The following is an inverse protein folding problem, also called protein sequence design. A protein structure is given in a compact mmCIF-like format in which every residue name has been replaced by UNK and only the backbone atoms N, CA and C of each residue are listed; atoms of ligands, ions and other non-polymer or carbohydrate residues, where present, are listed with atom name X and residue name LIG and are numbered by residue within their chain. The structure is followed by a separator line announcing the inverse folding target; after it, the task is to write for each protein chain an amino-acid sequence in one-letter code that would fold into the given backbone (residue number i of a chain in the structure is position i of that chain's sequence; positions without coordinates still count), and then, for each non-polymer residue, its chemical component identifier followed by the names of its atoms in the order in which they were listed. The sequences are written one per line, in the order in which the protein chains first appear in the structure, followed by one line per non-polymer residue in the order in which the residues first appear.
data_IF_701783643495
#
_entry.id   IF_701783643495
#
_cell.length_a   1.000
_cell.length_b   1.000
_cell.length_c   1.000
_cell.angle_alpha   90.00
_cell.angle_beta   90.00
_cell.angle_gamma   90.00
#
_symmetry.space_group_name_H-M   'P 1'
#
loop_
_entity.id
_entity.type
_entity.pdbx_description
1 polymer ?
#
# COMPACT_ATOMS: atom_id res chain seq x y z
N UNK A 1 8.33 -4.19 15.22
CA UNK A 1 7.61 -2.88 15.53
C UNK A 1 6.46 -4.33 16.09
N UNK A 2 5.72 -3.21 16.97
CA UNK A 2 4.22 -4.44 17.49
C UNK A 2 3.53 -3.41 16.51
N UNK A 3 3.20 -4.06 15.17
CA UNK A 3 1.79 -3.96 14.44
C UNK A 3 0.99 -4.71 14.76
N UNK A 4 -0.26 -4.59 14.89
CA UNK A 4 -2.00 -5.22 15.02
C UNK A 4 -1.72 -6.33 13.85
N UNK A 5 -1.88 -7.39 14.32
CA UNK A 5 -2.16 -8.62 13.61
C UNK A 5 -3.17 -8.32 12.68
N UNK A 6 -4.06 -7.98 13.19
CA UNK A 6 -5.71 -7.94 12.52
C UNK A 6 -5.30 -6.67 11.29
N UNK A 7 -4.29 -5.58 11.53
CA UNK A 7 -4.07 -4.37 10.08
C UNK A 7 -3.44 -5.80 9.41
N UNK A 8 -2.36 -6.59 9.43
CA UNK A 8 -1.67 -7.40 8.84
C UNK A 8 -2.31 -8.07 8.06
N UNK A 9 -3.01 -8.89 8.48
CA UNK A 9 -4.09 -10.32 7.77
C UNK A 9 -5.27 -9.14 6.97
N UNK A 10 -6.00 -8.20 7.68
CA UNK A 10 -6.57 -7.26 6.29
C UNK A 10 -5.94 -7.14 5.31
N UNK A 11 -4.98 -6.35 5.40
CA UNK A 11 -4.27 -6.21 4.22
C UNK A 11 -3.29 -7.10 3.21
N UNK A 12 -3.21 -8.46 3.60
CA UNK A 12 -2.84 -9.86 3.16
C UNK A 12 -4.05 -10.00 2.54
N UNK A 13 -5.37 -10.68 2.84
CA UNK A 13 -6.36 -11.07 2.76
C UNK A 13 -6.89 -10.30 1.57
N UNK A 14 -6.76 -8.81 1.36
CA UNK A 14 -7.44 -7.83 0.94
C UNK A 14 -8.97 -7.27 1.42
N UNK A 15 -8.85 -7.59 2.41
CA UNK A 15 -10.04 -6.70 3.12
C UNK A 15 -9.87 -5.16 3.87
N UNK A 16 -11.04 -4.83 3.88
CA UNK A 16 -10.82 -3.28 4.64
C UNK A 16 -10.73 -3.33 5.65
N UNK A 17 -9.45 -2.29 5.83
CA UNK A 17 -9.20 -2.19 7.68
C UNK A 17 -10.29 -1.36 8.34
N UNK A 18 -10.33 -2.03 9.77
CA UNK A 18 -11.13 -1.30 10.40
C UNK A 18 -11.15 0.29 10.78
N UNK A 19 -9.82 0.78 11.04
CA UNK A 19 -9.69 2.21 10.74
C UNK A 19 -10.19 2.91 9.93
N UNK A 20 -10.75 3.41 10.08
CA UNK A 20 -11.57 4.56 8.58
C UNK A 20 -10.76 5.47 7.70
N UNK A 21 -9.06 5.95 8.75
CA UNK A 21 -8.05 6.74 8.51
C UNK A 21 -7.60 5.80 7.54
N UNK A 22 -6.79 4.44 7.97
CA UNK A 22 -6.29 3.42 7.71
C UNK A 22 -6.79 3.46 5.93
N UNK A 23 -7.97 2.74 6.17
CA UNK A 23 -8.81 2.12 4.75
C UNK A 23 -8.79 3.27 4.34
N UNK A 24 -8.97 4.49 4.46
CA UNK A 24 -8.54 5.56 3.18
C UNK A 24 -7.21 5.19 2.54
N UNK A 25 -6.67 5.75 3.38
CA UNK A 25 -4.61 5.46 2.92
C UNK A 25 -4.69 4.55 2.20
N UNK A 26 -5.17 2.91 1.94
CA UNK A 26 -5.42 2.02 1.73
C UNK A 26 -6.39 2.27 0.04
N UNK A 27 -7.49 2.61 0.10
CA UNK A 27 -8.01 2.74 -0.92
C UNK A 27 -7.11 3.91 -1.83
N UNK A 28 -6.65 4.79 -1.58
CA UNK A 28 -6.04 5.74 -2.37
C UNK A 28 -4.37 5.06 -2.48
N UNK A 29 -4.03 4.60 -1.74
CA UNK A 29 -2.75 3.78 -2.63
C UNK A 29 -3.14 2.86 -3.81
N UNK A 30 -4.03 2.40 -3.21
CA UNK A 30 -4.68 1.34 -4.55
C UNK A 30 -5.08 1.82 -5.73
N UNK A 31 -5.58 3.13 -5.61
CA UNK A 31 -6.13 4.03 -6.53
C UNK A 31 -5.12 4.21 -7.56
N UNK A 32 -3.99 4.85 -7.07
CA UNK A 32 -2.64 5.69 -7.87
C UNK A 32 -1.98 4.39 -8.30
N UNK A 33 -1.66 3.47 -7.77
CA UNK A 33 -0.92 2.13 -7.85
C UNK A 33 -2.03 1.57 -9.36
N UNK A 34 -3.26 1.45 -9.67
CA UNK A 34 -4.07 1.13 -10.75
C UNK A 34 -4.26 1.92 -11.72
N UNK A 35 -4.33 3.55 -11.64
CA UNK A 35 -4.57 4.54 -12.18
C UNK A 35 -3.22 5.11 -13.27
N UNK A 36 -2.08 4.80 -12.60
CA UNK A 36 -0.72 5.11 -12.67
C UNK A 36 -1.06 6.76 -11.93
N UNK A 37 -1.13 6.96 -11.03
CA UNK A 37 -1.05 8.69 -10.20
C UNK A 37 -2.32 9.26 -10.99
N UNK A 38 -3.32 9.24 -12.02
CA UNK A 38 -4.02 9.53 -12.24
C UNK A 38 -5.64 9.23 -11.88
N UNK A 39 -5.60 9.81 -10.54
CA UNK A 39 -6.53 9.70 -9.44
C UNK A 39 -7.83 11.06 -9.87
N UNK A 40 -9.23 10.55 -9.52
CA UNK A 40 -10.23 11.52 -9.91
C UNK A 40 -10.22 12.58 -7.95
N UNK A 41 -10.69 13.84 -8.34
CA UNK A 41 -10.20 14.77 -7.87
C UNK A 41 -11.40 14.30 -6.13
N UNK A 42 -12.92 13.55 -6.54
CA UNK A 42 -13.45 12.90 -5.50
C UNK A 42 -12.79 12.12 -4.75
N UNK A 43 -11.55 11.02 -5.11
CA UNK A 43 -10.85 10.34 -4.48
C UNK A 43 -9.81 11.13 -3.75
N UNK A 44 -9.30 12.59 -4.47
CA UNK A 44 -8.38 13.12 -3.26
C UNK A 44 -9.09 13.91 -2.37
N UNK A 45 -10.47 13.88 -2.80
CA UNK A 45 -11.41 14.86 -1.58
C UNK A 45 -11.63 13.63 -0.39
N UNK A 46 -12.04 12.28 -0.56
CA UNK A 46 -12.13 11.48 0.16
C UNK A 46 -10.80 11.10 1.05
N UNK A 47 -9.49 11.46 0.75
CA UNK A 47 -8.39 11.49 1.22
C UNK A 47 -7.92 11.97 2.22
N UNK A 48 -8.58 13.61 1.65
CA UNK A 48 -8.55 14.75 2.72
C UNK A 48 -9.27 14.86 3.56
N UNK A 49 -10.73 14.33 3.34
CA UNK A 49 -11.68 14.35 4.81
C UNK A 49 -11.41 13.41 5.62
N UNK A 50 -10.13 12.11 5.33
CA UNK A 50 -9.81 11.46 6.49
C UNK A 50 -8.63 11.96 7.18
N UNK A 51 -8.21 13.19 6.98
CA UNK A 51 -7.26 14.22 7.56
C UNK A 51 -5.75 13.70 7.04
N UNK A 52 -5.25 13.71 5.71
CA UNK A 52 -4.10 13.38 5.21
C UNK A 52 -4.09 14.64 4.05
N UNK A 53 -2.82 14.51 3.86
CA UNK A 53 -3.22 16.39 3.29
C UNK A 53 -1.86 16.01 1.56
N UNK A 54 -1.59 16.63 0.75
CA UNK A 54 -0.92 16.71 -0.07
C UNK A 54 0.13 15.91 -0.13
N UNK A 55 0.90 16.27 1.19
CA UNK A 55 2.20 15.71 1.36
C UNK A 55 2.41 14.18 1.34
N UNK A 56 1.15 13.62 2.13
CA UNK A 56 1.02 12.48 2.35
C UNK A 56 0.43 11.32 1.35
N UNK A 57 0.21 11.81 -0.27
CA UNK A 57 -0.27 11.70 -1.60
C UNK A 57 1.19 11.77 -2.33
N UNK A 58 2.40 12.60 -1.74
CA UNK A 58 3.68 12.54 -2.58
C UNK A 58 4.39 11.33 -1.45
N UNK A 59 4.07 11.15 -0.65
CA UNK A 59 4.92 9.99 0.45
C UNK A 59 4.23 8.25 0.12
N UNK A 60 2.82 8.49 -0.64
CA UNK A 60 2.59 7.66 -1.24
C UNK A 60 3.33 7.10 -2.87
N UNK A 61 3.75 7.88 -3.52
CA UNK A 61 4.49 8.16 -4.57
C UNK A 61 5.48 7.65 -4.58
N UNK A 62 5.96 8.23 -3.48
CA UNK A 62 8.03 7.55 -3.11
C UNK A 62 7.63 6.04 -2.49
N UNK A 63 6.37 5.65 -1.77
CA UNK A 63 6.49 4.49 -1.43
C UNK A 63 6.18 3.53 -2.63
N UNK A 64 5.66 3.86 -3.46
CA UNK A 64 5.14 3.46 -4.67
C UNK A 64 6.42 2.50 -5.55
N UNK A 65 7.00 4.01 -5.96
CA UNK A 65 8.27 3.94 -6.57
C UNK A 65 9.24 3.18 -6.23
N UNK A 66 9.52 3.11 -4.72
CA UNK A 66 10.15 1.86 -4.22
C UNK A 66 9.32 0.28 -4.61
N UNK A 67 8.42 0.22 -4.49
CA UNK A 67 7.90 -0.92 -4.69
C UNK A 67 7.69 -1.20 -6.39
N UNK A 68 7.53 -0.58 -6.96
CA UNK A 68 7.62 -0.79 -8.42
C UNK A 68 9.18 -1.54 -8.89
N UNK A 69 10.29 -0.79 -8.18
CA UNK A 69 11.27 -1.36 -8.81
C UNK A 69 11.85 -2.14 -7.80
N UNK A 70 11.77 -2.83 -6.87
CA UNK A 70 11.89 -3.85 -6.34
C UNK A 70 11.09 -4.94 -6.89
N UNK A 71 9.46 -4.44 -6.70
CA UNK A 71 8.94 -6.01 -7.00
C UNK A 71 9.04 -6.19 -8.53
N UNK A 72 9.34 -5.46 -9.78
CA UNK A 72 9.70 -5.74 -11.23
C UNK A 72 11.56 -6.37 -11.29
N UNK A 73 12.17 -5.64 -10.44
CA UNK A 73 13.62 -6.58 -10.21
C UNK A 73 13.46 -8.02 -9.84
N UNK A 74 12.40 -8.43 -8.62
CA UNK A 74 12.39 -9.61 -8.20
C UNK A 74 11.20 -10.71 -9.17
N UNK A 75 10.80 -10.38 -9.50
CA UNK A 75 9.95 -11.14 -10.90
C UNK A 75 10.87 -11.42 -11.71
N UNK A 76 11.45 -10.06 -12.64
CA UNK A 76 12.33 -10.78 -13.63
C UNK A 76 13.70 -11.54 -13.01
N UNK A 77 13.86 -11.20 -11.74
CA UNK A 77 15.22 -12.24 -11.20
C UNK A 77 14.84 -13.82 -11.17
N UNK A 78 13.73 -13.98 -10.67
CA UNK A 78 13.38 -15.14 -9.87
C UNK A 78 13.55 -15.16 -8.36
N UNK A 79 13.97 -14.05 -8.12
CA UNK A 79 15.04 -13.69 -6.51
C UNK A 79 14.21 -14.72 -5.23
N UNK A 80 15.18 -15.45 -5.01
CA UNK A 80 14.77 -16.79 -4.10
C UNK A 80 14.11 -15.99 -2.67
N UNK A 81 13.54 -16.52 -1.96
CA UNK A 81 13.11 -15.84 -0.45
C UNK A 81 13.84 -16.37 0.38
N UNK A 82 14.93 -15.42 1.12
CA UNK A 82 15.49 -15.95 2.49
C UNK A 82 14.91 -16.52 3.33
N UNK A 83 15.91 -17.85 3.79
CA UNK A 83 15.28 -19.00 4.85
C UNK A 83 14.71 -18.51 6.24
N UNK A 84 15.04 -17.33 6.59
CA UNK A 84 14.81 -16.01 7.79
C UNK A 84 13.09 -15.64 7.22
N UNK A 85 12.90 -15.62 6.07
CA UNK A 85 11.69 -15.09 5.39
C UNK A 85 10.57 -16.47 4.88
N UNK A 86 11.07 -17.42 4.22
CA UNK A 86 9.58 -18.30 4.83
C UNK A 86 8.70 -18.36 5.00
N UNK A 87 8.97 -18.42 6.97
CA UNK A 87 7.60 -18.64 7.51
C UNK A 87 6.86 -17.71 7.76
N UNK A 88 6.78 -16.58 6.57
CA UNK A 88 5.72 -15.39 6.40
C UNK A 88 5.21 -15.40 5.27
N UNK A 89 5.42 -16.42 3.93
CA UNK A 89 5.07 -16.69 2.65
C UNK A 89 3.64 -17.57 3.28
N UNK A 90 2.55 -16.90 2.43
CA UNK A 90 1.21 -17.53 2.54
C UNK A 90 1.16 -18.27 1.42
#
# INVERSE_FOLDING_TARGET
MKVDQDIVDALVNKTPLADPKLEALRETTLAVTRERGVISDKQIEKFFAAGYGKQQLLEIILGLSQKVMSNYTNHLADTPVDEAFKKFIK
#
